data_IF_510222225660
#
_entry.id   IF_510222225660
#
_cell.length_a   1.000
_cell.length_b   1.000
_cell.length_c   1.000
_cell.angle_alpha   90.00
_cell.angle_beta   90.00
_cell.angle_gamma   90.00
#
_symmetry.space_group_name_H-M   'P 1'
#
loop_
_entity.id
_entity.type
_entity.pdbx_description
1 polymer ?
#
# COMPACT_ATOMS: atom_id res chain seq x y z
N UNK A 1 -23.20 -49.60 8.91
CA UNK A 1 -22.55 -50.27 8.51
C UNK A 1 -21.46 -49.35 8.18
N UNK A 2 -20.04 -49.71 8.24
CA UNK A 2 -18.76 -49.83 7.77
C UNK A 2 -18.49 -48.76 7.38
N UNK A 3 -17.42 -47.61 7.71
CA UNK A 3 -16.40 -47.50 7.63
C UNK A 3 -15.51 -47.83 6.31
N UNK A 4 -14.90 -47.23 5.49
CA UNK A 4 -13.71 -47.30 4.84
C UNK A 4 -12.90 -45.69 5.51
N UNK A 5 -11.36 -46.00 5.63
CA UNK A 5 -10.00 -45.11 5.90
C UNK A 5 -10.02 -45.98 5.05
N UNK A 6 -8.86 -44.95 3.69
CA UNK A 6 -7.00 -45.39 3.20
C UNK A 6 -7.13 -43.73 2.44
N UNK A 7 -5.94 -43.19 2.86
CA UNK A 7 -4.51 -43.96 2.75
C UNK A 7 -3.65 -42.72 2.33
N UNK A 8 -2.67 -42.70 3.26
CA UNK A 8 -1.83 -42.22 2.83
C UNK A 8 -0.61 -42.40 1.39
N UNK A 9 -0.29 -40.98 1.03
CA UNK A 9 1.10 -41.55 0.22
C UNK A 9 1.83 -40.11 0.48
N UNK A 10 2.92 -40.09 1.05
CA UNK A 10 4.01 -39.06 1.59
C UNK A 10 4.74 -39.47 0.04
N UNK A 11 5.67 -38.49 -0.83
CA UNK A 11 6.36 -39.09 -1.87
C UNK A 11 7.62 -37.59 -1.47
N UNK A 12 8.43 -38.04 -0.83
CA UNK A 12 10.16 -37.14 -0.79
C UNK A 12 10.98 -38.31 -1.94
N UNK A 13 11.76 -37.78 -2.48
CA UNK A 13 12.41 -37.72 -3.30
C UNK A 13 13.08 -36.27 -3.88
N UNK A 14 14.22 -36.09 -3.88
CA UNK A 14 15.67 -36.50 -2.99
C UNK A 14 16.78 -35.94 -3.79
N UNK A 15 17.81 -35.38 -3.11
CA UNK A 15 18.78 -35.45 -3.15
C UNK A 15 19.80 -35.13 -4.45
N UNK A 16 20.84 -34.02 -4.49
CA UNK A 16 21.75 -33.38 -5.21
C UNK A 16 21.86 -32.45 -5.76
N UNK A 17 23.20 -31.56 -5.55
CA UNK A 17 24.78 -31.81 -5.21
C UNK A 17 25.18 -30.56 -4.49
N UNK A 18 26.04 -30.78 -3.92
CA UNK A 18 27.64 -30.20 -3.67
C UNK A 18 28.51 -29.81 -4.84
N UNK A 19 29.06 -28.76 -5.15
CA UNK A 19 30.17 -28.28 -5.48
C UNK A 19 30.88 -27.35 -4.16
N UNK A 20 31.80 -27.51 -3.45
CA UNK A 20 32.37 -26.88 -2.89
C UNK A 20 33.68 -27.11 -4.27
N UNK A 21 33.90 -25.56 -4.15
CA UNK A 21 35.08 -25.25 -5.21
C UNK A 21 36.13 -24.15 -4.19
N UNK A 22 36.73 -25.15 -3.27
CA UNK A 22 38.12 -24.17 -2.73
C UNK A 22 38.87 -24.65 -3.76
N UNK A 23 39.78 -23.62 -4.11
CA UNK A 23 41.83 -23.30 -4.40
C UNK A 23 41.85 -22.03 -4.00
N UNK A 24 42.66 -22.44 -2.84
CA UNK A 24 43.74 -21.40 -2.39
C UNK A 24 44.99 -20.79 -4.03
N UNK A 25 45.44 -19.81 -3.91
CA UNK A 25 46.29 -19.80 -4.87
C UNK A 25 46.77 -18.18 -3.46
N UNK A 26 47.93 -18.57 -3.05
CA UNK A 26 49.06 -17.31 -2.96
C UNK A 26 50.00 -17.81 -3.59
N UNK A 27 50.46 -16.50 -3.48
CA UNK A 27 51.92 -15.29 -3.92
C UNK A 27 51.11 -14.66 -5.22
N UNK A 28 51.81 -13.27 -4.85
CA UNK A 28 52.82 -13.07 -4.58
C UNK A 28 53.19 -11.43 -4.38
N UNK A 29 54.05 -11.27 -3.13
CA UNK A 29 54.49 -9.41 -2.95
C UNK A 29 55.09 -9.01 -3.86
N UNK A 30 55.41 -7.99 -4.05
CA UNK A 30 56.33 -6.98 -4.35
C UNK A 30 55.61 -5.73 -5.17
N UNK A 31 55.70 -4.50 -4.42
CA UNK A 31 56.23 -3.02 -4.60
C UNK A 31 55.90 -2.56 -6.03
N UNK A 32 54.79 -1.38 -5.79
CA UNK A 32 55.32 -0.52 -6.88
C UNK A 32 54.49 0.68 -6.03
N UNK A 33 55.79 1.46 -5.38
CA UNK A 33 55.23 2.84 -4.78
C UNK A 33 55.77 3.86 -5.83
N UNK A 34 54.82 4.92 -5.71
CA UNK A 34 55.04 6.38 -6.35
C UNK A 34 54.35 6.40 -7.77
N UNK A 35 53.28 7.03 -7.83
CA UNK A 35 53.72 8.47 -8.10
C UNK A 35 52.30 9.74 -7.95
N UNK A 36 52.61 10.65 -6.82
CA UNK A 36 51.79 11.64 -6.61
C UNK A 36 50.81 12.14 -8.01
N UNK A 37 49.54 12.68 -7.85
CA UNK A 37 49.18 13.66 -8.27
C UNK A 37 47.83 13.74 -8.10
N UNK A 38 47.70 14.87 -7.20
CA UNK A 38 45.92 15.72 -6.59
C UNK A 38 45.73 16.03 -8.05
N UNK A 39 44.43 15.56 -8.35
CA UNK A 39 43.49 16.41 -8.70
C UNK A 39 42.20 16.55 -8.10
N UNK A 40 42.43 18.05 -7.61
CA UNK A 40 41.31 18.26 -6.76
C UNK A 40 40.31 18.56 -7.82
N UNK A 41 39.46 17.75 -8.44
CA UNK A 41 38.34 17.92 -9.09
C UNK A 41 36.98 18.21 -7.95
N UNK A 42 37.09 19.42 -7.64
CA UNK A 42 35.41 19.68 -7.07
C UNK A 42 34.52 19.53 -7.76
N UNK A 43 33.74 18.40 -8.10
CA UNK A 43 32.52 17.99 -8.17
C UNK A 43 31.65 18.45 -7.23
N UNK A 44 30.89 19.62 -6.96
CA UNK A 44 29.52 20.11 -6.05
C UNK A 44 28.63 19.57 -7.07
N UNK A 45 28.31 17.74 -7.27
CA UNK A 45 27.31 17.28 -8.00
C UNK A 45 26.33 16.80 -6.90
N UNK A 46 25.50 18.03 -7.26
CA UNK A 46 24.15 18.05 -6.24
C UNK A 46 23.81 16.31 -6.41
N UNK A 47 23.51 15.96 -5.45
CA UNK A 47 22.73 14.48 -5.03
C UNK A 47 21.27 14.51 -5.70
N UNK A 48 21.01 13.57 -6.51
CA UNK A 48 19.69 13.78 -7.20
C UNK A 48 18.93 13.83 -5.36
N UNK A 49 17.92 14.96 -4.95
CA UNK A 49 16.78 15.06 -3.77
C UNK A 49 16.31 13.77 -4.65
N UNK A 50 16.41 12.48 -4.04
CA UNK A 50 15.17 11.57 -4.36
C UNK A 50 14.20 12.26 -3.42
N UNK A 51 13.24 12.30 -4.36
CA UNK A 51 11.21 12.88 -3.85
C UNK A 51 11.46 11.05 -3.03
N UNK A 52 11.31 12.06 -1.25
CA UNK A 52 11.22 10.83 -0.77
C UNK A 52 9.48 11.17 -0.70
N UNK A 53 8.34 10.42 -1.09
CA UNK A 53 7.17 11.28 -1.27
C UNK A 53 6.35 9.58 -1.49
N UNK A 54 7.09 8.75 -2.32
CA UNK A 54 5.47 7.30 -2.74
C UNK A 54 6.20 6.01 -2.12
N UNK A 55 7.54 5.92 -1.37
CA UNK A 55 7.77 4.83 -0.90
C UNK A 55 6.88 3.92 -0.05
N UNK A 56 6.10 4.61 0.75
CA UNK A 56 5.71 3.83 1.63
C UNK A 56 3.87 3.29 1.51
N UNK A 57 3.41 3.78 -0.05
CA UNK A 57 2.33 2.97 -0.38
C UNK A 57 2.64 1.40 -0.94
N UNK A 58 1.58 0.52 0.08
CA UNK A 58 1.39 -0.50 -0.91
C UNK A 58 0.07 -0.20 -2.15
N UNK A 59 0.60 -0.83 -3.78
CA UNK A 59 -0.08 -1.04 -5.00
C UNK A 59 -0.77 -2.10 -4.57
N UNK A 60 -1.67 -2.07 -4.59
CA UNK A 60 -3.05 -3.33 -5.01
C UNK A 60 -2.99 -3.48 -6.27
N UNK A 61 -3.87 -4.56 -6.80
CA UNK A 61 -3.76 -5.55 -8.17
C UNK A 61 -4.78 -3.72 -9.35
N UNK A 62 -5.91 -3.56 -8.37
CA UNK A 62 -6.62 -2.73 -8.71
C UNK A 62 -6.60 -1.67 -9.39
N UNK A 63 -5.26 -0.99 -8.46
CA UNK A 63 -4.34 -0.05 -8.83
C UNK A 63 -4.51 0.93 -7.46
N UNK A 64 -5.00 0.74 -6.66
CA UNK A 64 -5.28 1.20 -5.68
C UNK A 64 -4.15 1.53 -4.83
N UNK A 65 -4.11 2.77 -4.53
CA UNK A 65 -2.36 2.89 -3.40
C UNK A 65 -2.94 2.97 -2.04
N UNK A 66 -2.80 2.53 -0.94
CA UNK A 66 -2.69 2.96 0.66
C UNK A 66 -1.44 2.36 1.28
N UNK A 67 -2.06 3.09 2.62
CA UNK A 67 -0.97 3.15 3.35
C UNK A 67 -1.22 3.26 4.91
N UNK A 68 -0.98 2.28 5.72
CA UNK A 68 -1.76 2.40 6.98
C UNK A 68 -1.08 3.53 8.02
N UNK A 69 -2.08 3.91 8.49
CA UNK A 69 -1.90 5.29 9.38
C UNK A 69 -1.32 5.12 10.70
N UNK A 70 -2.52 4.38 11.02
CA UNK A 70 -2.79 3.26 12.37
C UNK A 70 -3.11 2.44 12.44
N UNK A 71 -2.71 1.50 12.78
CA UNK A 71 -3.07 -0.02 12.81
C UNK A 71 -4.60 -0.32 13.97
N UNK A 72 -5.09 -1.04 13.50
CA UNK A 72 -6.62 -1.46 13.62
C UNK A 72 -6.10 -2.81 14.52
N UNK A 73 -7.28 -3.08 15.49
CA UNK A 73 -7.18 -3.94 16.44
C UNK A 73 -8.60 -4.86 16.57
N UNK A 74 -9.33 -4.63 16.06
CA UNK A 74 -10.48 -4.86 15.78
C UNK A 74 -10.51 -6.18 14.94
N UNK A 75 -12.19 -6.13 14.71
CA UNK A 75 -12.55 -7.31 13.38
C UNK A 75 -12.37 -6.93 11.80
N UNK A 76 -12.65 -7.53 11.32
CA UNK A 76 -12.67 -6.90 9.64
C UNK A 76 -13.91 -6.80 9.40
N UNK A 77 -14.45 -6.89 8.80
CA UNK A 77 -15.96 -6.35 8.30
C UNK A 77 -16.38 -7.21 7.00
N UNK A 78 -17.33 -8.25 7.19
CA UNK A 78 -17.93 -9.02 6.08
C UNK A 78 -18.70 -7.90 5.31
N UNK A 79 -18.79 -8.51 4.17
CA UNK A 79 -19.42 -8.10 2.91
C UNK A 79 -20.81 -7.98 3.60
N UNK A 80 -21.89 -6.75 3.41
CA UNK A 80 -22.54 -6.39 3.55
C UNK A 80 -23.19 -6.13 5.10
N UNK A 81 -22.04 -6.27 5.84
CA UNK A 81 -22.01 -5.49 7.18
C UNK A 81 -21.97 -3.94 7.38
N UNK A 82 -22.76 -3.50 7.91
CA UNK A 82 -22.87 -2.13 7.93
C UNK A 82 -21.22 -1.51 8.78
N UNK A 83 -20.82 -0.86 8.41
CA UNK A 83 -19.70 0.02 9.34
C UNK A 83 -20.08 1.33 9.34
N UNK A 84 -19.06 2.54 10.45
CA UNK A 84 -19.26 3.52 10.32
C UNK A 84 -17.61 4.08 10.65
N UNK A 85 -17.61 5.00 9.84
CA UNK A 85 -15.94 5.67 9.37
C UNK A 85 -16.40 6.88 9.65
N UNK A 86 -14.93 7.36 9.68
CA UNK A 86 -14.51 9.15 9.46
C UNK A 86 -13.78 8.80 8.52
N UNK A 87 -13.80 9.92 7.31
CA UNK A 87 -13.08 10.28 6.20
C UNK A 87 -12.98 11.72 6.09
N UNK A 88 -11.61 11.92 5.46
CA UNK A 88 -11.75 13.09 4.67
C UNK A 88 -11.29 13.13 3.22
N UNK A 89 -11.69 13.95 2.43
CA UNK A 89 -11.03 13.95 0.80
C UNK A 89 -10.76 14.75 0.37
N UNK A 90 -9.63 14.61 -0.71
CA UNK A 90 -8.96 16.01 -1.48
C UNK A 90 -9.00 15.47 -3.26
N UNK A 91 -8.64 16.95 -3.93
CA UNK A 91 -8.49 16.52 -5.27
C UNK A 91 -7.04 16.31 -5.59
N UNK A 92 -6.13 16.56 -5.04
CA UNK A 92 -4.70 16.50 -5.72
C UNK A 92 -3.96 15.91 -4.18
N UNK A 93 -3.57 16.04 -3.60
CA UNK A 93 -2.53 15.78 -2.28
C UNK A 93 -3.15 15.78 -0.70
N UNK A 94 -2.87 15.09 -0.21
CA UNK A 94 -3.50 14.54 1.27
C UNK A 94 -2.88 16.45 2.36
N UNK A 95 -4.33 16.96 2.62
CA UNK A 95 -3.70 17.75 3.35
C UNK A 95 -3.55 19.16 2.97
N UNK A 96 -4.02 18.84 1.76
CA UNK A 96 -4.13 20.16 0.64
C UNK A 96 -5.31 21.10 0.96
N UNK A 97 -5.24 22.60 0.41
CA UNK A 97 -6.33 23.39 0.29
C UNK A 97 -7.74 22.79 -0.14
N UNK A 98 -7.31 21.69 -1.71
CA UNK A 98 -8.59 21.27 -2.06
C UNK A 98 -9.35 20.29 -1.70
N UNK A 99 -9.65 20.34 0.04
CA UNK A 99 -10.23 19.16 0.07
C UNK A 99 -11.86 19.29 -0.04
N UNK A 100 -12.65 18.51 -0.43
CA UNK A 100 -14.05 18.50 -1.09
C UNK A 100 -14.68 17.94 -0.22
N UNK A 101 -14.76 16.85 0.84
CA UNK A 101 -15.66 16.03 1.76
C UNK A 101 -15.01 16.03 2.99
N UNK A 102 -15.67 16.22 4.32
CA UNK A 102 -15.23 15.77 5.28
C UNK A 102 -15.94 14.93 6.43
N UNK A 103 -16.17 13.84 6.64
CA UNK A 103 -17.31 13.90 7.60
C UNK A 103 -16.32 14.07 9.49
N UNK A 104 -15.38 14.45 9.26
CA UNK A 104 -15.00 14.95 10.73
C UNK A 104 -15.73 16.11 11.01
N UNK A 105 -15.19 17.04 9.91
CA UNK A 105 -15.51 18.58 9.64
C UNK A 105 -17.94 18.85 10.04
N UNK A 106 -18.12 17.82 10.15
CA UNK A 106 -19.45 17.67 10.02
C UNK A 106 -19.78 17.06 11.65
N UNK A 107 -19.06 16.49 12.04
CA UNK A 107 -18.93 16.34 13.70
C UNK A 107 -19.38 14.64 13.83
N UNK A 108 -20.02 13.86 12.73
CA UNK A 108 -20.56 12.48 12.34
C UNK A 108 -19.95 12.05 11.97
N UNK A 109 -19.84 10.51 11.57
CA UNK A 109 -19.25 9.38 11.03
C UNK A 109 -20.66 9.26 9.92
N UNK A 110 -19.67 8.44 8.85
CA UNK A 110 -20.12 7.98 8.04
C UNK A 110 -20.46 6.68 7.93
N UNK A 111 -21.80 6.38 7.34
CA UNK A 111 -22.17 4.86 7.89
C UNK A 111 -22.87 4.10 6.60
N UNK A 112 -22.37 2.99 6.14
CA UNK A 112 -22.88 2.20 4.53
C UNK A 112 -22.41 0.61 4.49
N UNK A 113 -22.91 -0.16 4.01
CA UNK A 113 -22.90 -1.34 3.92
C UNK A 113 -21.42 -1.72 3.21
N UNK A 114 -20.27 -2.20 3.80
CA UNK A 114 -19.73 -3.09 3.22
C UNK A 114 -19.57 -3.69 1.78
N UNK A 115 -18.99 -3.71 0.23
CA UNK A 115 -19.11 -4.59 -0.52
C UNK A 115 -20.37 -4.51 -1.16
N UNK A 116 -21.19 -3.77 -1.01
CA UNK A 116 -22.76 -3.42 -1.67
C UNK A 116 -22.59 -2.07 -2.87
N UNK A 117 -21.89 -2.03 -3.19
CA UNK A 117 -21.32 -0.52 -4.15
C UNK A 117 -22.22 0.56 -3.63
N UNK A 118 -22.70 0.94 -2.73
CA UNK A 118 -22.76 1.80 -2.15
C UNK A 118 -22.23 3.25 -1.88
N UNK A 119 -21.15 2.79 -2.00
CA UNK A 119 -19.52 3.80 -1.91
C UNK A 119 -19.14 3.41 -3.63
N UNK A 120 -18.06 4.79 -3.55
CA UNK A 120 -17.19 4.54 -4.78
C UNK A 120 -16.29 2.54 -4.49
N UNK A 121 -16.23 2.40 -5.79
CA UNK A 121 -15.13 1.01 -5.78
C UNK A 121 -13.90 1.14 -4.93
N UNK A 122 -13.26 1.98 -5.05
CA UNK A 122 -11.85 2.04 -3.97
C UNK A 122 -12.27 1.88 -2.55
N UNK A 123 -13.53 2.80 -1.92
CA UNK A 123 -13.88 2.41 -0.43
C UNK A 123 -14.31 0.80 -0.40
N UNK A 124 -15.19 0.39 -0.92
CA UNK A 124 -15.52 -1.00 -0.91
C UNK A 124 -14.50 -2.05 -0.96
N UNK A 125 -13.34 -1.97 -1.67
CA UNK A 125 -12.28 -2.61 -1.78
C UNK A 125 -11.38 -2.27 -0.85
N UNK A 126 -11.11 -1.19 -0.11
CA UNK A 126 -10.36 -0.53 1.33
C UNK A 126 -11.06 -1.05 2.92
N UNK A 127 -11.94 -0.82 2.78
CA UNK A 127 -12.99 -1.28 4.30
C UNK A 127 -13.16 -2.72 3.92
N UNK A 128 -13.43 -3.31 3.45
CA UNK A 128 -13.33 -4.80 3.51
C UNK A 128 -12.03 -5.47 3.87
N UNK A 129 -10.72 -4.88 4.00
CA UNK A 129 -9.56 -5.05 4.74
C UNK A 129 -9.34 -4.55 5.41
N UNK A 130 -9.57 -3.73 5.84
CA UNK A 130 -9.45 -2.53 7.37
C UNK A 130 -10.13 -3.38 8.83
N UNK A 131 -9.29 -3.27 9.58
CA UNK A 131 -9.30 -3.32 10.83
C UNK A 131 -10.34 -2.30 11.44
N UNK A 132 -11.35 -2.99 12.40
CA UNK A 132 -11.90 -1.99 13.52
C UNK A 132 -11.26 -0.88 14.19
N UNK A 133 -11.03 0.21 14.11
CA UNK A 133 -9.65 1.24 15.42
C UNK A 133 -8.25 1.80 13.97
N UNK A 134 -8.49 1.26 12.91
CA UNK A 134 -7.47 1.28 11.43
C UNK A 134 -7.96 2.38 11.35
N UNK A 135 -6.74 3.59 10.44
CA UNK A 135 -6.44 4.50 9.89
C UNK A 135 -5.80 4.26 8.81
N UNK A 136 -6.19 4.65 7.17
CA UNK A 136 -5.39 4.42 6.17
C UNK A 136 -5.17 6.18 5.67
N UNK A 137 -4.57 6.10 4.78
CA UNK A 137 -4.48 7.14 4.10
C UNK A 137 -4.42 5.72 2.47
N UNK A 138 -5.30 6.83 1.40
CA UNK A 138 -5.40 5.93 -0.15
C UNK A 138 -6.35 7.12 -0.92
N UNK A 139 -5.16 6.11 -1.93
CA UNK A 139 -5.00 7.18 -3.48
C UNK A 139 -5.71 6.12 -4.32
N UNK A 140 -7.14 7.00 -4.95
CA UNK A 140 -8.23 6.23 -6.11
C UNK A 140 -8.00 6.58 -7.37
N UNK A 141 -7.04 5.79 -8.13
CA UNK A 141 -7.60 6.20 -9.74
C UNK A 141 -9.01 6.29 -10.29
N UNK A 142 -9.12 7.43 -11.33
CA UNK A 142 -10.74 7.65 -11.70
C UNK A 142 -11.50 6.38 -11.50
N UNK A 143 -11.21 5.31 -11.64
CA UNK A 143 -12.12 4.17 -12.28
C UNK A 143 -12.38 2.89 -11.08
N UNK A 144 -11.64 3.78 -10.02
CA UNK A 144 -11.86 3.16 -8.51
C UNK A 144 -12.60 4.18 -7.82
N UNK A 145 -13.05 5.63 -8.73
CA UNK A 145 -13.83 6.75 -7.94
C UNK A 145 -15.13 6.42 -8.43
N UNK A 146 -15.05 8.40 -9.54
CA UNK A 146 -16.14 9.06 -9.47
C UNK A 146 -16.02 8.34 -11.64
N UNK A 147 -14.58 8.48 -12.11
CA UNK A 147 -14.45 8.04 -13.79
C UNK A 147 -14.45 9.24 -14.42
N UNK A 148 -15.06 8.96 -15.75
CA UNK A 148 -15.05 10.04 -16.86
C UNK A 148 -16.64 10.91 -16.18
N UNK A 149 -17.23 11.14 -15.45
CA UNK A 149 -18.36 11.80 -15.24
C UNK A 149 -18.16 12.88 -14.01
N UNK A 150 -17.17 12.58 -13.43
CA UNK A 150 -16.96 13.06 -11.86
C UNK A 150 -17.93 13.16 -10.78
N UNK A 151 -17.65 14.07 -10.10
CA UNK A 151 -19.46 14.27 -9.18
C UNK A 151 -19.67 15.59 -8.66
N UNK A 152 -20.91 15.55 -8.66
CA UNK A 152 -21.65 17.21 -8.14
C UNK A 152 -20.85 18.33 -8.44
N UNK A 153 -20.44 18.16 -10.04
CA UNK A 153 -19.70 19.52 -9.84
C UNK A 153 -18.53 20.50 -9.25
N UNK A 154 -18.20 19.46 -8.10
CA UNK A 154 -16.92 19.46 -7.30
C UNK A 154 -15.61 18.73 -7.73
N UNK A 155 -16.08 17.21 -7.72
CA UNK A 155 -14.71 16.25 -8.93
C UNK A 155 -15.10 16.24 -10.09
N UNK A 156 -13.86 17.15 -10.68
CA UNK A 156 -13.30 17.02 -12.21
C UNK A 156 -13.98 15.50 -12.55
N UNK A 157 -14.25 15.34 -13.94
CA UNK A 157 -13.94 14.32 -14.34
C UNK A 157 -12.24 13.43 -14.62
N UNK A 158 -12.45 12.37 -14.75
CA UNK A 158 -11.04 11.71 -14.55
C UNK A 158 -10.33 12.63 -13.39
N UNK A 159 -10.78 12.37 -12.15
CA UNK A 159 -9.45 12.84 -11.05
C UNK A 159 -9.20 11.50 -9.91
N UNK A 160 -7.79 11.66 -9.71
CA UNK A 160 -7.57 10.85 -8.80
C UNK A 160 -8.00 11.31 -7.36
N UNK A 161 -8.18 10.96 -6.38
CA UNK A 161 -8.76 11.35 -5.05
C UNK A 161 -7.95 10.57 -4.29
N UNK A 162 -7.62 11.62 -3.10
CA UNK A 162 -7.21 11.47 -1.76
C UNK A 162 -7.96 11.49 -0.76
N UNK A 163 -7.82 10.23 -0.07
CA UNK A 163 -8.85 9.88 1.03
C UNK A 163 -7.76 9.50 2.53
N UNK A 164 -8.11 10.35 3.79
CA UNK A 164 -7.80 9.71 5.01
C UNK A 164 -8.89 9.13 5.45
N UNK A 165 -8.96 7.54 5.60
CA UNK A 165 -10.50 6.90 6.50
C UNK A 165 -9.69 6.48 7.67
N UNK A 166 -11.21 6.27 8.40
CA UNK A 166 -10.79 5.43 9.60
C UNK A 166 -12.11 4.89 9.71
N UNK A 167 -11.79 3.33 9.97
CA UNK A 167 -12.65 2.49 10.61
C UNK A 167 -13.35 2.67 11.79
N UNK A 168 -13.96 2.64 12.04
CA UNK A 168 -14.41 3.30 13.85
C UNK A 168 -15.10 2.30 14.16
N UNK A 169 -16.24 1.07 13.85
CA UNK A 169 -16.63 0.14 13.99
C UNK A 169 -17.85 -0.67 13.06
N UNK A 170 -18.26 -2.09 13.02
CA UNK A 170 -19.22 -2.47 12.99
C UNK A 170 -20.49 -2.40 13.48
N UNK A 171 -21.68 -2.09 13.17
CA UNK A 171 -23.15 -1.80 13.43
C UNK A 171 -23.96 -3.56 13.34
#
# INVERSE_FOLDING_TARGET
MRVTTLGLAALAVGIGGVAAFNLSNRHDRRDFLAKSSAVTASVLGGLPQIAKADDDFVTTDSGMKYKITKEGDGAIPSPGQTVKAHYTGWLDSFDSEKKFDSSRDRGRPFTFRVGQGQVIRGWDESFSTMKVGERRQIILPPRLAYGERGAGGVIPPNSTLYFDVELLGIL
#
